data_IF_190861713204
#
_entry.id   IF_190861713204
#
_cell.length_a   1.000
_cell.length_b   1.000
_cell.length_c   1.000
_cell.angle_alpha   90.00
_cell.angle_beta   90.00
_cell.angle_gamma   90.00
#
_symmetry.space_group_name_H-M   'P 1'
#
loop_
_entity.id
_entity.type
_entity.pdbx_description
1 polymer ?
#
# COMPACT_ATOMS: atom_id res chain seq x y z
N UNK A 1 10.25 8.67 15.33
CA UNK A 1 10.07 8.20 13.49
C UNK A 1 12.14 9.27 13.17
N UNK A 2 12.40 8.02 12.39
CA UNK A 2 13.61 8.63 11.60
C UNK A 2 13.36 8.54 10.28
N UNK A 3 14.36 9.07 9.44
CA UNK A 3 14.45 9.18 8.32
C UNK A 3 15.97 9.19 7.98
N UNK A 4 16.27 7.89 7.12
CA UNK A 4 17.70 7.90 6.29
C UNK A 4 17.26 7.62 4.78
N UNK A 5 18.36 8.46 4.27
CA UNK A 5 18.50 8.72 2.81
C UNK A 5 19.84 8.31 2.36
N UNK A 6 19.93 7.26 1.38
CA UNK A 6 20.95 6.63 0.85
C UNK A 6 20.90 7.51 -0.54
N UNK A 7 22.00 8.52 -1.28
CA UNK A 7 22.09 8.87 -2.45
C UNK A 7 22.91 8.04 -3.20
N UNK A 8 23.51 7.62 -2.57
CA UNK A 8 24.33 6.27 -3.86
C UNK A 8 23.14 5.41 -4.06
N UNK A 9 22.35 4.64 -2.91
CA UNK A 9 21.43 3.80 -3.47
C UNK A 9 20.39 4.52 -3.62
N UNK A 10 20.09 5.02 -3.90
CA UNK A 10 18.54 6.18 -4.53
C UNK A 10 17.55 5.79 -3.10
N UNK A 11 18.04 5.44 -1.99
CA UNK A 11 17.29 4.95 -0.99
C UNK A 11 16.58 5.19 -0.36
N UNK A 12 15.52 5.80 0.28
CA UNK A 12 15.24 6.27 0.87
C UNK A 12 14.42 5.46 2.40
N UNK A 13 14.72 5.31 3.54
CA UNK A 13 14.32 4.46 4.49
C UNK A 13 13.58 5.57 5.56
N UNK A 14 12.25 5.40 5.75
CA UNK A 14 11.33 5.90 6.82
C UNK A 14 11.21 4.91 8.19
N UNK A 15 11.28 5.13 8.93
CA UNK A 15 10.97 4.25 10.26
C UNK A 15 9.90 5.34 11.47
N UNK A 16 8.91 4.46 12.12
CA UNK A 16 8.63 5.28 13.18
C UNK A 16 6.97 6.12 12.56
N UNK A 17 5.76 4.84 12.20
CA UNK A 17 4.42 4.78 11.88
C UNK A 17 4.47 6.00 10.57
N UNK A 18 5.05 5.61 9.65
CA UNK A 18 4.68 5.95 7.87
C UNK A 18 3.67 5.69 7.67
N UNK A 19 3.30 7.02 7.03
CA UNK A 19 1.58 7.04 6.41
C UNK A 19 1.83 7.70 5.51
N UNK A 20 1.74 6.66 4.33
CA UNK A 20 1.60 7.60 2.46
C UNK A 20 0.22 7.82 2.15
N UNK A 21 -0.31 8.78 1.59
CA UNK A 21 -1.81 9.37 1.46
C UNK A 21 -1.51 9.31 -0.33
N UNK A 22 -1.98 8.61 -0.85
CA UNK A 22 -1.90 8.77 -2.48
C UNK A 22 -3.75 8.66 -2.55
N UNK A 23 -4.19 9.17 -3.98
CA UNK A 23 -5.45 9.44 -4.40
C UNK A 23 -6.26 8.35 -4.20
N UNK A 24 -5.38 7.32 -5.07
CA UNK A 24 -5.69 5.96 -5.03
C UNK A 24 -5.52 4.98 -4.15
N UNK A 25 -4.92 5.20 -2.89
CA UNK A 25 -5.09 4.76 -1.52
C UNK A 25 -4.32 4.87 -0.29
N UNK A 26 -4.59 5.19 0.44
CA UNK A 26 -4.03 5.52 2.03
C UNK A 26 -2.87 3.95 2.16
N UNK A 27 -1.52 3.94 2.85
CA UNK A 27 -0.81 3.23 3.47
C UNK A 27 -0.16 3.90 4.11
N UNK A 28 -0.59 3.27 5.60
CA UNK A 28 0.25 2.84 6.83
C UNK A 28 1.21 1.82 7.12
N UNK A 29 2.39 2.06 7.89
CA UNK A 29 3.55 0.82 8.24
C UNK A 29 3.99 1.75 9.34
N UNK A 30 4.82 0.54 10.05
CA UNK A 30 5.79 0.81 10.74
C UNK A 30 7.16 1.72 9.87
N UNK A 31 7.49 0.80 8.99
CA UNK A 31 8.46 1.02 7.77
C UNK A 31 8.35 0.92 6.45
N UNK A 32 8.92 2.26 6.30
CA UNK A 32 8.91 2.10 4.58
C UNK A 32 10.49 2.40 3.74
N UNK A 33 10.35 1.60 3.19
CA UNK A 33 11.65 1.98 2.01
C UNK A 33 11.21 1.95 0.47
N UNK A 34 11.71 2.98 0.16
CA UNK A 34 11.27 4.06 -1.19
C UNK A 34 12.72 3.51 -2.16
N UNK A 35 12.99 2.92 -3.29
CA UNK A 35 13.53 3.28 -4.33
C UNK A 35 13.19 4.05 -5.27
N UNK A 36 14.39 4.86 -5.54
CA UNK A 36 14.03 6.04 -6.62
C UNK A 36 14.25 5.67 -7.56
N UNK A 37 13.66 6.26 -9.42
CA UNK A 37 14.32 5.81 -10.71
C UNK A 37 15.71 6.60 -10.86
N UNK A 38 16.24 6.24 -11.77
CA UNK A 38 17.71 6.87 -12.35
C UNK A 38 18.03 7.65 -13.47
N UNK A 39 17.18 8.54 -13.13
CA UNK A 39 17.19 9.85 -14.51
C UNK A 39 16.75 10.74 -14.29
N UNK A 40 17.97 12.40 -14.06
CA UNK A 40 17.79 13.22 -13.73
C UNK A 40 17.20 13.72 -12.57
N UNK A 41 17.97 14.82 -11.50
CA UNK A 41 18.17 15.53 -10.22
C UNK A 41 16.41 15.94 -10.44
N UNK A 42 15.26 14.89 -9.87
CA UNK A 42 14.35 16.12 -9.31
C UNK A 42 14.71 17.04 -8.51
N UNK A 43 14.56 18.47 -8.69
CA UNK A 43 15.29 19.12 -7.78
C UNK A 43 14.56 18.99 -6.31
N UNK A 44 15.36 19.39 -5.55
CA UNK A 44 15.46 19.71 -3.72
C UNK A 44 14.14 20.14 -3.62
N UNK A 45 13.32 19.58 -3.30
CA UNK A 45 12.47 19.45 -2.43
C UNK A 45 12.95 19.67 -0.71
N UNK A 46 13.71 20.98 -0.03
CA UNK A 46 14.45 21.23 0.44
C UNK A 46 13.23 20.96 1.94
N UNK A 47 14.27 19.92 3.09
CA UNK A 47 14.24 20.35 4.81
C UNK A 47 12.86 19.55 5.02
N UNK A 48 12.57 18.31 5.42
CA UNK A 48 11.86 17.61 6.16
C UNK A 48 12.45 17.04 7.67
N UNK A 49 11.90 18.33 8.56
CA UNK A 49 11.70 17.90 9.95
C UNK A 49 10.95 17.02 10.40
N UNK A 50 11.16 16.01 11.24
CA UNK A 50 10.63 14.84 11.55
C UNK A 50 9.03 15.35 12.04
N UNK A 51 8.20 15.36 11.53
CA UNK A 51 6.98 15.60 12.06
C UNK A 51 5.90 16.28 11.39
N UNK A 52 5.09 15.20 11.10
CA UNK A 52 3.60 15.77 10.03
C UNK A 52 3.90 16.10 8.37
N UNK A 53 2.70 15.12 8.01
CA UNK A 53 2.00 15.72 6.92
C UNK A 53 2.95 15.39 5.26
N UNK A 54 3.28 13.81 4.46
CA UNK A 54 3.27 13.96 3.08
C UNK A 54 2.07 15.14 2.80
N UNK A 55 2.80 15.85 1.78
CA UNK A 55 2.57 16.57 0.53
C UNK A 55 1.82 16.27 -0.53
N UNK A 56 0.39 16.34 -0.38
CA UNK A 56 -0.39 16.12 -1.95
C UNK A 56 0.29 16.28 -2.89
N UNK A 57 0.32 16.04 -3.87
CA UNK A 57 0.45 16.42 -5.67
C UNK A 57 2.18 15.90 -5.64
N UNK A 58 2.60 14.71 -6.25
CA UNK A 58 3.42 14.39 -7.57
C UNK A 58 2.74 12.79 -7.70
N UNK A 59 2.62 13.14 -9.32
CA UNK A 59 2.91 12.08 -9.91
C UNK A 59 3.88 11.03 -9.66
N UNK A 60 4.07 9.78 -9.46
CA UNK A 60 5.29 8.67 -9.26
C UNK A 60 6.40 8.72 -10.55
N UNK A 61 6.83 10.49 -10.75
CA UNK A 61 7.81 10.06 -11.64
C UNK A 61 9.21 10.51 -11.06
N UNK A 62 9.25 9.87 -10.18
CA UNK A 62 10.68 9.12 -9.36
C UNK A 62 11.02 8.36 -8.64
N UNK A 63 9.62 7.47 -8.17
CA UNK A 63 9.51 6.14 -7.18
C UNK A 63 9.28 5.23 -8.24
N UNK A 64 10.25 4.23 -8.33
CA UNK A 64 10.55 2.92 -8.91
C UNK A 64 9.62 1.68 -8.44
N UNK A 65 10.06 1.92 -6.66
CA UNK A 65 9.58 0.83 -5.88
C UNK A 65 9.29 1.47 -4.67
N UNK A 66 8.57 0.59 -4.23
CA UNK A 66 8.32 0.49 -2.44
C UNK A 66 8.25 -0.49 -1.64
N UNK A 67 8.80 -0.48 -0.16
CA UNK A 67 8.65 -1.56 0.69
C UNK A 67 7.92 -1.29 2.19
N UNK A 68 7.13 -1.60 1.98
CA UNK A 68 6.49 -1.02 3.83
C UNK A 68 6.52 -2.70 4.50
N UNK A 69 7.08 -2.58 5.47
CA UNK A 69 7.29 -3.38 6.56
C UNK A 69 6.70 -3.12 7.85
N UNK A 70 6.17 -4.15 8.83
CA UNK A 70 5.56 -3.65 9.91
C UNK A 70 3.91 -2.87 10.06
N UNK A 71 3.08 -3.85 10.76
CA UNK A 71 1.78 -3.26 10.89
C UNK A 71 0.91 -2.51 9.75
N UNK A 72 1.43 -3.18 8.21
CA UNK A 72 1.61 -2.55 7.05
C UNK A 72 -1.07 -2.58 6.83
N UNK A 73 -1.25 -1.51 6.47
CA UNK A 73 -2.36 -1.40 6.19
C UNK A 73 -2.36 -0.61 5.22
N UNK A 74 -3.45 -1.28 3.80
CA UNK A 74 -3.14 -0.07 2.56
C UNK A 74 -5.42 0.09 2.76
N UNK A 75 -5.71 0.94 2.60
CA UNK A 75 -6.97 1.37 2.45
C UNK A 75 -7.14 2.10 1.17
N UNK A 76 -8.21 1.28 0.44
CA UNK A 76 -8.52 2.08 -0.79
C UNK A 76 -9.82 1.94 -1.04
N UNK A 77 -10.57 3.41 -1.24
CA UNK A 77 -12.15 3.68 -1.91
C UNK A 77 -12.15 3.55 -3.80
N UNK A 78 -12.89 2.20 -3.64
CA UNK A 78 -13.62 2.14 -4.77
C UNK A 78 -14.75 2.63 -5.17
N UNK A 79 -14.98 3.55 -6.47
CA UNK A 79 -16.20 3.99 -6.44
C UNK A 79 -16.79 2.67 -7.58
N UNK A 80 -17.96 1.98 -6.86
CA UNK A 80 -18.64 1.09 -7.66
C UNK A 80 -19.54 1.58 -8.50
N UNK A 81 -19.92 1.41 -10.28
CA UNK A 81 -20.92 1.59 -10.94
C UNK A 81 -21.74 2.30 -10.60
N UNK A 82 -22.83 1.46 -9.05
CA UNK A 82 -23.78 2.29 -8.93
C UNK A 82 -24.03 3.15 -8.01
N UNK A 83 -22.60 3.91 -7.97
CA UNK A 83 -22.45 5.25 -7.35
C UNK A 83 -22.26 5.11 -5.85
N UNK A 84 -21.99 3.64 -5.44
CA UNK A 84 -21.85 3.30 -4.08
C UNK A 84 -20.32 3.61 -4.23
N UNK A 85 -19.69 3.76 -2.48
CA UNK A 85 -18.23 3.33 -2.09
C UNK A 85 -17.93 2.36 -1.61
N UNK A 86 -16.80 1.44 -2.51
CA UNK A 86 -16.41 -0.02 -1.40
C UNK A 86 -15.27 0.79 -1.51
N UNK A 87 -14.89 0.74 0.65
CA UNK A 87 -13.87 0.24 1.19
C UNK A 87 -13.43 -0.95 1.02
N UNK A 88 -11.76 -1.32 0.59
CA UNK A 88 -10.81 -2.44 0.61
C UNK A 88 -10.18 -1.83 1.66
N UNK A 89 -9.92 -3.17 2.03
CA UNK A 89 -8.43 -2.46 3.36
C UNK A 89 -7.81 -4.04 3.51
N UNK A 90 -6.37 -3.76 3.06
CA UNK A 90 -5.15 -4.87 2.81
C UNK A 90 -4.40 -4.57 3.74
N UNK A 91 -4.48 -5.75 5.24
CA UNK A 91 -3.77 -5.99 5.88
C UNK A 91 -2.25 -6.75 5.64
N UNK A 92 -1.26 -6.39 5.98
CA UNK A 92 -0.16 -7.63 5.67
C UNK A 92 0.97 -7.50 6.80
N UNK A 93 1.95 -8.37 7.34
CA UNK A 93 3.63 -8.08 7.48
C UNK A 93 4.08 -7.17 6.88
N UNK A 94 4.04 -7.42 5.34
CA UNK A 94 4.50 -6.56 4.23
C UNK A 94 4.21 -6.65 3.03
N UNK A 95 4.02 -5.17 2.10
CA UNK A 95 3.36 -5.01 1.20
C UNK A 95 4.61 -4.58 0.35
N UNK A 96 5.05 -5.16 -1.00
CA UNK A 96 5.59 -4.59 -1.80
C UNK A 96 4.98 -4.38 -2.98
N UNK A 97 5.35 -2.62 -3.39
CA UNK A 97 4.94 -1.81 -4.48
C UNK A 97 5.57 -1.15 -5.61
N UNK A 98 5.14 -1.67 -6.61
CA UNK A 98 6.00 -1.06 -7.91
C UNK A 98 5.10 0.05 -8.56
N UNK A 99 6.21 0.70 -8.79
CA UNK A 99 5.48 1.65 -9.68
C UNK A 99 5.13 1.74 -11.24
N UNK A 100 6.05 1.20 -11.61
CA UNK A 100 5.93 0.75 -12.88
C UNK A 100 4.49 0.06 -13.22
N UNK A 101 3.92 -1.36 -12.50
CA UNK A 101 3.15 -1.76 -12.83
C UNK A 101 2.41 -1.26 -11.81
N UNK A 102 1.65 -0.69 -11.03
CA UNK A 102 0.79 -0.08 -10.04
C UNK A 102 0.20 -1.33 -9.39
N UNK A 103 0.90 -2.17 -9.27
CA UNK A 103 0.83 -3.55 -8.15
C UNK A 103 1.75 -3.94 -6.89
N UNK A 104 0.62 -3.79 -6.11
CA UNK A 104 0.88 -4.44 -4.43
C UNK A 104 1.36 -5.68 -4.42
N UNK A 105 2.03 -6.08 -3.95
CA UNK A 105 2.28 -7.60 -3.59
C UNK A 105 2.06 -7.82 -1.58
N UNK A 106 1.03 -8.28 -1.10
CA UNK A 106 1.51 -8.22 -0.10
C UNK A 106 1.46 -9.36 0.61
N UNK A 107 2.05 -10.03 1.84
CA UNK A 107 2.75 -11.02 1.89
C UNK A 107 3.27 -11.20 3.40
N UNK A 108 3.63 -12.56 3.70
CA UNK A 108 3.37 -12.75 5.24
C UNK A 108 2.07 -12.47 6.28
N UNK A 109 1.14 -13.42 6.26
CA UNK A 109 -0.27 -13.38 6.38
C UNK A 109 -0.81 -12.27 5.80
N UNK A 110 -1.37 -12.02 4.49
CA UNK A 110 -1.84 -10.62 4.26
C UNK A 110 -3.64 -11.18 4.36
N UNK A 111 -4.40 -10.20 4.95
CA UNK A 111 -5.88 -9.91 4.90
C UNK A 111 -6.39 -8.88 3.81
N UNK A 112 -7.43 -9.07 3.18
CA UNK A 112 -7.81 -7.77 2.25
C UNK A 112 -9.46 -8.01 2.58
N UNK A 113 -9.98 -7.61 3.11
CA UNK A 113 -11.07 -6.42 2.96
C UNK A 113 -12.01 -5.72 2.09
N UNK A 114 -13.00 -6.26 1.12
CA UNK A 114 -13.58 -5.70 0.19
C UNK A 114 -14.91 -5.33 0.27
N UNK A 115 -14.94 -4.12 0.91
CA UNK A 115 -16.83 -4.14 1.65
C UNK A 115 -17.03 -5.15 3.03
N UNK A 116 -18.09 -6.26 2.24
CA UNK A 116 -18.26 -6.96 3.44
C UNK A 116 -17.56 -7.87 3.17
N UNK A 117 -16.98 -9.02 2.41
CA UNK A 117 -16.02 -9.69 2.18
C UNK A 117 -15.15 -9.24 2.49
N UNK A 118 -14.11 -10.80 3.23
CA UNK A 118 -12.92 -11.06 3.43
C UNK A 118 -12.55 -12.17 2.88
N UNK A 119 -10.87 -11.72 2.35
CA UNK A 119 -9.90 -12.58 2.32
C UNK A 119 -8.87 -13.15 3.22
N UNK A 120 -8.77 -14.29 3.61
CA UNK A 120 -7.80 -13.72 4.72
C UNK A 120 -6.48 -14.81 4.34
N UNK A 121 -5.20 -14.91 3.98
CA UNK A 121 -4.36 -15.90 4.16
C UNK A 121 -4.37 -17.13 4.92
N UNK A 122 -4.41 -18.39 4.80
CA UNK A 122 -4.13 -19.30 6.06
C UNK A 122 -2.68 -19.44 6.18
N UNK A 123 -1.44 -19.14 5.13
CA UNK A 123 -0.10 -19.49 5.31
C UNK A 123 0.91 -18.17 4.89
N UNK A 124 1.80 -18.57 5.10
CA UNK A 124 2.72 -17.08 5.30
C UNK A 124 3.28 -17.31 3.97
N UNK A 125 2.56 -18.20 3.10
CA UNK A 125 3.45 -18.14 1.73
C UNK A 125 2.24 -17.96 0.72
N UNK A 126 1.12 -17.55 0.99
CA UNK A 126 0.02 -16.75 0.61
C UNK A 126 0.58 -15.60 0.36
N UNK A 127 0.32 -15.11 -0.86
CA UNK A 127 0.46 -13.85 -1.63
C UNK A 127 -0.74 -13.19 -2.23
N UNK A 128 -0.94 -12.50 -1.62
CA UNK A 128 -2.10 -11.33 -2.62
C UNK A 128 -1.82 -10.12 -2.93
N UNK A 129 -2.18 -10.15 -4.60
CA UNK A 129 -1.55 -9.20 -5.48
C UNK A 129 -2.89 -7.98 -5.64
N UNK A 130 -2.57 -7.07 -5.14
CA UNK A 130 -3.82 -5.87 -5.14
C UNK A 130 -3.16 -4.72 -6.29
N UNK A 131 -3.98 -4.48 -7.38
CA UNK A 131 -3.49 -3.13 -8.32
C UNK A 131 -4.18 -1.70 -8.01
N UNK A 132 -3.92 -0.68 -8.58
CA UNK A 132 -4.38 0.09 -8.27
C UNK A 132 -6.46 0.40 -8.88
N UNK A 133 -6.04 -0.12 -9.68
CA UNK A 133 -7.58 -0.44 -10.12
C UNK A 133 -8.66 -1.54 -9.28
N UNK A 134 -8.12 -1.46 -8.31
CA UNK A 134 -8.79 -2.48 -7.14
C UNK A 134 -8.99 -3.78 -7.82
N UNK A 135 -8.38 -4.06 -8.81
CA UNK A 135 -8.43 -5.67 -9.17
C UNK A 135 -6.96 -6.50 -7.97
N UNK A 136 -7.87 -7.28 -7.62
CA UNK A 136 -6.90 -8.47 -6.49
C UNK A 136 -6.88 -10.02 -7.01
N UNK A 137 -5.99 -10.81 -6.82
CA UNK A 137 -5.76 -11.95 -7.06
C UNK A 137 -4.98 -12.16 -5.58
N UNK A 138 -5.46 -13.56 -5.86
CA UNK A 138 -4.65 -14.83 -4.20
C UNK A 138 -4.09 -15.86 -4.94
N UNK A 139 -2.88 -15.85 -4.61
CA UNK A 139 -2.25 -17.18 -5.21
C UNK A 139 -1.46 -17.83 -3.69
N UNK A 140 -1.89 -19.20 -3.09
CA UNK A 140 -1.47 -19.86 -2.10
C UNK A 140 -2.82 -20.08 -1.71
N UNK A 141 -2.96 -20.89 -0.59
CA UNK A 141 -4.00 -21.47 0.46
C UNK A 141 -4.67 -20.21 1.24
N UNK A 142 -6.18 -19.94 0.74
CA UNK A 142 -6.69 -18.68 1.32
C UNK A 142 -8.01 -18.89 1.70
N UNK A 143 -8.71 -18.13 2.43
CA UNK A 143 -9.98 -18.16 2.45
C UNK A 143 -10.69 -17.27 2.59
N UNK A 144 -11.58 -17.10 1.73
CA UNK A 144 -12.84 -16.32 1.38
C UNK A 144 -13.88 -16.46 2.63
N UNK A 145 -14.45 -15.28 3.06
CA UNK A 145 -15.13 -15.43 3.83
C UNK A 145 -16.59 -14.39 3.06
N UNK A 146 -17.59 -15.01 2.80
CA UNK A 146 -18.65 -13.89 2.13
C UNK A 146 -19.70 -13.27 3.52
N UNK A 147 -20.13 -12.51 3.57
CA UNK A 147 -20.69 -11.82 4.17
C UNK A 147 -21.78 -11.47 3.22
N UNK A 148 -23.17 -12.11 3.90
CA UNK A 148 -24.45 -11.67 2.93
C UNK A 148 -24.56 -10.46 4.68
N UNK A 149 -25.19 -9.20 3.26
CA UNK A 149 -26.21 -8.24 3.97
C UNK A 149 -27.41 -8.63 4.17
N UNK A 150 -27.28 -9.26 5.08
CA UNK A 150 -28.66 -9.98 5.30
C UNK A 150 -30.01 -8.90 5.42
N UNK A 151 -30.92 -8.73 4.49
CA UNK A 151 -31.86 -8.11 4.20
C UNK A 151 -32.48 -7.38 5.73
N UNK A 152 -32.13 -6.36 5.72
CA UNK A 152 -32.73 -5.65 7.11
C UNK A 152 -34.46 -5.55 6.69
N UNK A 153 -34.50 -6.29 7.59
CA UNK A 153 -36.40 -6.72 7.70
C UNK A 153 -36.68 -5.37 7.97
#
# INVERSE_FOLDING_TARGET
>A
DGVDFDQKARQAVFLGHVTVKDPEFDLVCDKLTAFLKGDKPAGVANGAKPGSESPSKQKSGGLERAVAEGNVVITQDKLDPDGSLTKSVGKSARADYSATTGEMVLSGNPEVQQGINTCIATDSSTRMFMKREGKMRVEGPSRMIIRDQGESK
#
